data_IF_697061138219
#
_entry.id   IF_697061138219
#
_cell.length_a   1.000
_cell.length_b   1.000
_cell.length_c   1.000
_cell.angle_alpha   90.00
_cell.angle_beta   90.00
_cell.angle_gamma   90.00
#
_symmetry.space_group_name_H-M   'P 1'
#
loop_
_entity.id
_entity.type
_entity.pdbx_description
1 polymer ?
#
# COMPACT_ATOMS: atom_id res chain seq x y z
N UNK A 1 -5.80 27.25 4.63
CA UNK A 1 -4.15 26.21 4.52
C UNK A 1 -5.24 25.31 5.20
N UNK A 2 -5.47 24.11 4.16
CA UNK A 2 -5.93 23.16 4.73
C UNK A 2 -4.69 22.30 4.80
N UNK A 3 -4.13 21.33 5.88
CA UNK A 3 -2.80 20.37 6.01
C UNK A 3 -3.57 18.70 5.65
N UNK A 4 -3.00 18.25 5.02
CA UNK A 4 -3.05 16.88 5.12
C UNK A 4 -3.93 15.97 6.53
N UNK A 5 -4.70 15.21 6.05
CA UNK A 5 -5.63 14.52 6.63
C UNK A 5 -4.77 13.31 7.76
N UNK A 6 -4.11 12.95 7.08
CA UNK A 6 -2.64 12.73 7.57
C UNK A 6 -2.33 12.94 8.94
N UNK A 7 -1.83 14.20 9.00
CA UNK A 7 -1.53 15.15 9.75
C UNK A 7 -1.75 15.16 11.55
N UNK A 8 -3.10 14.26 11.14
CA UNK A 8 -3.57 14.52 12.59
C UNK A 8 -4.19 13.19 13.06
N UNK A 9 -3.49 12.28 13.67
CA UNK A 9 -3.64 11.18 13.91
C UNK A 9 -3.43 10.76 15.58
N UNK A 10 -3.40 9.62 16.20
CA UNK A 10 -2.98 8.79 17.26
C UNK A 10 -1.83 8.65 17.11
N UNK A 11 -1.14 9.15 18.31
CA UNK A 11 0.46 8.74 17.78
C UNK A 11 0.72 7.84 17.91
N UNK A 12 0.24 6.64 18.55
CA UNK A 12 0.17 5.10 18.31
C UNK A 12 -0.36 4.63 18.20
N UNK A 13 -0.83 2.92 17.80
CA UNK A 13 -1.33 2.29 17.39
C UNK A 13 -1.71 1.55 18.67
N UNK A 14 -3.47 1.48 18.35
CA UNK A 14 -4.25 0.89 19.66
C UNK A 14 -4.59 -0.45 19.23
N UNK A 15 -5.25 -1.46 20.21
CA UNK A 15 -5.67 -2.50 20.07
C UNK A 15 -7.35 -1.87 19.21
N UNK A 16 -7.98 -3.05 18.95
CA UNK A 16 -8.99 -2.99 18.38
C UNK A 16 -9.14 -1.19 17.22
N UNK A 17 -7.69 -0.84 16.83
CA UNK A 17 -8.09 0.32 16.02
C UNK A 17 -8.19 0.04 14.69
N UNK A 18 -8.99 0.95 13.77
CA UNK A 18 -8.90 0.76 12.33
C UNK A 18 -7.66 1.20 11.80
N UNK A 19 -7.02 0.80 11.00
CA UNK A 19 -5.92 1.27 10.62
C UNK A 19 -6.19 0.87 8.39
N UNK A 20 -5.07 1.77 8.25
CA UNK A 20 -4.36 1.57 6.68
C UNK A 20 -3.21 0.86 6.78
N UNK A 21 -2.89 -0.16 6.11
CA UNK A 21 -1.51 -0.57 5.72
C UNK A 21 -1.21 -0.90 4.56
N UNK A 22 0.09 0.07 4.06
CA UNK A 22 0.52 -0.14 3.13
C UNK A 22 2.21 -0.46 3.04
N UNK A 23 2.63 -0.97 1.71
CA UNK A 23 3.74 -0.87 1.68
C UNK A 23 4.78 0.06 1.08
N UNK A 24 6.11 -0.05 2.13
CA UNK A 24 6.85 1.21 2.07
C UNK A 24 8.05 1.32 1.42
N UNK A 25 7.91 -0.10 0.48
CA UNK A 25 8.44 -0.22 -0.68
C UNK A 25 7.98 0.40 -2.29
N UNK A 26 9.21 0.75 -3.19
CA UNK A 26 8.08 0.86 -4.04
C UNK A 26 8.11 -0.28 -4.99
N UNK A 27 6.53 -0.32 -5.42
CA UNK A 27 5.48 0.28 -5.73
C UNK A 27 4.77 0.31 -4.07
N UNK A 28 4.38 1.74 -3.78
CA UNK A 28 4.00 1.83 -2.79
C UNK A 28 2.52 1.68 -2.68
N UNK A 29 1.40 0.74 -2.22
CA UNK A 29 0.91 0.01 -2.28
C UNK A 29 0.21 -0.10 -0.89
N UNK A 30 -1.20 0.19 -1.16
CA UNK A 30 -2.23 -0.07 0.23
C UNK A 30 -2.85 -1.62 -0.32
N UNK A 31 -2.79 -2.25 1.22
CA UNK A 31 -3.36 -3.58 1.37
C UNK A 31 -5.14 -3.73 0.86
N UNK A 32 -5.52 -4.07 0.36
CA UNK A 32 -6.93 -4.32 -0.01
C UNK A 32 -7.84 -5.37 -0.14
N UNK A 33 -9.39 -5.10 -0.02
CA UNK A 33 -9.97 -5.89 -0.08
C UNK A 33 -10.85 -5.83 -1.33
N UNK A 34 -11.23 -6.57 -2.58
CA UNK A 34 -12.06 -6.85 -3.36
C UNK A 34 -13.29 -7.94 -3.26
N UNK A 35 -14.47 -7.64 -3.12
CA UNK A 35 -15.78 -8.16 -3.75
C UNK A 35 -15.04 -9.12 -5.57
N UNK A 36 -15.64 -10.63 -5.18
CA UNK A 36 -15.25 -11.08 -6.52
C UNK A 36 -16.68 -11.60 -6.91
N UNK A 37 -17.29 -11.10 -7.92
CA UNK A 37 -18.23 -11.78 -8.01
C UNK A 37 -17.87 -13.02 -9.41
N UNK A 38 -18.29 -14.79 -9.02
CA UNK A 38 -17.81 -15.30 -9.52
C UNK A 38 -19.19 -15.36 -10.74
N UNK A 39 -18.69 -15.19 -12.14
CA UNK A 39 -19.48 -15.72 -13.23
C UNK A 39 -20.67 -16.98 -13.20
N UNK A 40 -19.93 -17.90 -12.19
CA UNK A 40 -20.23 -19.04 -12.23
C UNK A 40 -20.34 -19.78 -11.19
N UNK A 41 -22.19 -19.60 -10.44
CA UNK A 41 -22.65 -20.72 -9.92
C UNK A 41 -22.76 -20.20 -8.12
N UNK A 42 -24.17 -20.05 -7.87
CA UNK A 42 -24.12 -19.52 -6.58
C UNK A 42 -23.48 -18.41 -5.70
N UNK A 43 -24.18 -17.43 -5.91
CA UNK A 43 -24.45 -16.72 -4.22
C UNK A 43 -23.78 -16.50 -3.05
N UNK A 44 -22.01 -16.50 -3.15
CA UNK A 44 -21.15 -16.33 -2.62
C UNK A 44 -20.15 -15.54 -2.69
N UNK A 45 -20.27 -14.49 -2.44
CA UNK A 45 -19.50 -13.00 -2.76
C UNK A 45 -18.13 -13.51 -1.87
N UNK A 46 -17.58 -14.34 -2.67
CA UNK A 46 -15.71 -14.20 -2.53
C UNK A 46 -15.31 -12.43 -2.37
N UNK A 47 -14.55 -12.50 -0.57
CA UNK A 47 -13.28 -11.32 -0.92
C UNK A 47 -12.04 -11.74 -1.38
N UNK A 48 -11.40 -11.55 -1.94
CA UNK A 48 -10.22 -11.95 -2.07
C UNK A 48 -9.56 -10.26 -1.71
N UNK A 49 -7.92 -10.99 -1.18
CA UNK A 49 -7.05 -9.84 -0.50
C UNK A 49 -5.97 -9.52 -1.40
N UNK A 50 -5.49 -8.12 -1.87
CA UNK A 50 -4.73 -7.72 -3.17
C UNK A 50 -4.04 -6.56 -2.51
N UNK A 51 -3.36 -6.13 -3.30
CA UNK A 51 -2.97 -4.30 -3.50
C UNK A 51 -3.37 -3.29 -3.94
N UNK A 52 -3.52 -1.88 -3.67
CA UNK A 52 -3.61 -1.17 -4.59
C UNK A 52 -2.95 -0.18 -5.09
N UNK A 53 -2.85 1.06 -5.60
CA UNK A 53 -2.13 2.51 -5.66
C UNK A 53 -3.18 3.03 -5.14
N UNK A 54 -4.70 3.09 -5.09
CA UNK A 54 -5.41 4.28 -4.92
C UNK A 54 -5.75 3.84 -3.26
N UNK A 55 -6.07 4.78 -2.63
CA UNK A 55 -7.09 4.82 -1.29
C UNK A 55 -7.98 4.51 -1.76
N UNK A 56 -8.83 3.41 -1.12
CA UNK A 56 -9.93 3.50 -1.25
C UNK A 56 -10.66 3.22 0.31
N UNK A 57 -11.63 3.43 0.44
CA UNK A 57 -12.43 2.86 1.94
C UNK A 57 -12.58 1.30 1.95
N UNK A 58 -12.13 0.13 1.30
CA UNK A 58 -11.78 -1.40 1.06
C UNK A 58 -10.67 -1.43 2.03
N UNK A 59 -9.74 -0.07 2.17
CA UNK A 59 -8.37 -0.49 2.69
C UNK A 59 -8.02 -0.40 3.99
N UNK A 60 -9.43 -0.17 5.06
CA UNK A 60 -9.09 -0.33 6.63
C UNK A 60 -9.27 -1.86 6.70
N UNK A 61 -8.63 -1.84 7.99
CA UNK A 61 -8.53 -3.34 8.53
C UNK A 61 -8.64 -2.59 10.19
N UNK A 62 -8.88 -3.76 10.64
CA UNK A 62 -9.27 -3.78 12.08
C UNK A 62 -8.16 -4.68 12.91
N UNK A 63 -7.23 -4.03 13.49
CA UNK A 63 -6.30 -4.70 14.06
C UNK A 63 -6.23 -5.10 15.17
N UNK A 64 -6.09 -6.53 15.69
CA UNK A 64 -6.53 -6.69 17.19
C UNK A 64 -5.14 -7.62 17.66
N UNK A 65 -5.16 -7.69 18.92
CA UNK A 65 -4.12 -7.96 19.57
C UNK A 65 -4.52 -9.57 20.20
N UNK A 66 -3.31 -10.87 20.17
CA UNK A 66 -4.13 -11.61 20.11
C UNK A 66 -3.16 -12.13 21.74
N UNK A 67 -3.61 -11.35 23.12
CA UNK A 67 -3.05 -11.51 24.22
C UNK A 67 -3.82 -13.29 24.87
N UNK A 68 -2.95 -14.05 25.41
CA UNK A 68 -2.73 -15.01 25.91
C UNK A 68 -2.91 -14.76 27.74
N UNK A 69 -4.61 -14.21 27.41
CA UNK A 69 -4.89 -13.90 28.89
C UNK A 69 -5.49 -12.40 29.70
N UNK A 70 -6.92 -12.35 29.89
CA UNK A 70 -7.24 -11.43 30.71
C UNK A 70 -7.45 -10.08 30.40
N UNK A 71 -9.00 -9.68 30.16
CA UNK A 71 -9.14 -8.56 29.18
C UNK A 71 -9.40 -8.01 30.91
N UNK A 72 -7.93 -6.88 30.00
CA UNK A 72 -7.65 -5.57 31.37
C UNK A 72 -8.64 -4.43 30.62
N UNK A 73 -8.94 -3.79 31.34
CA UNK A 73 -9.87 -2.91 30.83
C UNK A 73 -8.51 -1.34 30.99
N UNK A 74 -8.64 -1.54 29.35
CA UNK A 74 -7.21 -0.63 28.71
C UNK A 74 -7.61 -0.43 27.29
N UNK A 75 -7.57 0.37 26.75
CA UNK A 75 -6.83 0.34 25.03
C UNK A 75 -5.42 0.13 25.38
N UNK A 76 -5.06 -0.95 24.76
CA UNK A 76 -3.01 -1.25 24.94
C UNK A 76 -2.35 -0.86 23.47
N UNK A 77 -1.92 -0.45 23.57
CA UNK A 77 -0.97 -0.28 22.79
C UNK A 77 -0.31 -1.65 22.12
N UNK A 78 0.15 -1.59 20.54
CA UNK A 78 0.93 -2.34 19.92
C UNK A 78 2.01 -1.93 19.88
N UNK A 79 2.66 -3.05 20.39
CA UNK A 79 4.48 -3.05 19.90
C UNK A 79 4.88 -4.10 18.93
N UNK A 80 6.61 -4.10 18.93
CA UNK A 80 7.28 -4.67 18.46
C UNK A 80 7.29 -6.43 19.23
N UNK A 81 6.98 -7.65 18.22
CA UNK A 81 6.86 -9.32 19.04
C UNK A 81 5.97 -9.28 19.17
N UNK A 82 4.67 -8.78 19.19
CA UNK A 82 3.20 -8.74 19.32
C UNK A 82 2.82 -9.43 18.32
N UNK A 83 1.96 -10.38 18.90
CA UNK A 83 1.06 -11.24 17.78
C UNK A 83 -0.64 -10.77 17.71
N UNK A 84 -0.73 -10.43 16.27
CA UNK A 84 -2.13 -9.20 16.06
C UNK A 84 -2.95 -10.19 15.11
N UNK A 85 -4.35 -10.06 15.18
CA UNK A 85 -4.89 -10.94 14.04
C UNK A 85 -5.37 -9.81 13.24
N UNK A 86 -5.53 -9.74 12.42
CA UNK A 86 -5.83 -8.47 10.92
C UNK A 86 -7.16 -8.74 10.49
N UNK A 87 -8.44 -8.24 10.44
CA UNK A 87 -9.69 -8.34 10.46
C UNK A 87 -10.17 -7.61 9.18
N UNK A 88 -10.91 -7.81 8.09
CA UNK A 88 -11.68 -6.99 7.68
C UNK A 88 -12.86 -6.20 8.34
N UNK A 89 -13.25 -4.96 8.28
CA UNK A 89 -14.20 -4.41 9.04
C UNK A 89 -15.53 -5.11 8.91
N UNK A 90 -16.82 -4.87 9.67
CA UNK A 90 -17.95 -5.43 9.88
C UNK A 90 -17.96 -6.68 9.39
N UNK A 91 -16.79 -7.48 8.66
CA UNK A 91 -16.87 -8.67 8.18
C UNK A 91 -16.05 -9.94 9.75
N UNK A 92 -16.30 -11.19 9.51
CA UNK A 92 -15.84 -12.20 9.71
C UNK A 92 -14.81 -12.95 9.74
N UNK A 93 -13.98 -11.74 8.59
CA UNK A 93 -13.19 -12.54 7.74
C UNK A 93 -11.18 -11.89 8.40
N UNK A 94 -10.82 -12.82 8.34
CA UNK A 94 -9.62 -12.58 8.65
C UNK A 94 -8.23 -13.26 7.74
N UNK A 95 -7.01 -12.49 7.86
CA UNK A 95 -6.17 -12.90 7.08
C UNK A 95 -4.95 -13.64 7.45
N UNK A 96 -5.30 -15.44 6.75
CA UNK A 96 -4.54 -16.20 6.98
C UNK A 96 -4.00 -16.41 5.91
N UNK A 97 -3.02 -17.42 6.37
CA UNK A 97 -1.64 -18.10 5.45
C UNK A 97 -2.59 -19.93 5.23
N UNK A 98 -2.89 -20.14 3.81
CA UNK A 98 -3.35 -21.27 3.61
C UNK A 98 -2.15 -22.09 2.27
N UNK A 99 -2.13 -22.74 2.66
CA UNK A 99 -1.11 -23.93 1.83
C UNK A 99 -0.40 -24.70 2.50
N UNK A 100 0.38 -25.85 1.80
CA UNK A 100 1.21 -26.34 2.12
C UNK A 100 2.41 -27.02 0.59
N UNK A 101 3.18 -27.72 1.59
CA UNK A 101 4.56 -28.03 0.62
C UNK A 101 3.90 -28.76 -0.73
N UNK A 102 3.76 -28.08 -1.57
CA UNK A 102 3.67 -28.72 -3.30
C UNK A 102 5.00 -28.45 -4.14
N UNK A 103 5.22 -29.73 -3.80
CA UNK A 103 6.42 -30.32 -5.35
C UNK A 103 7.54 -28.60 -5.10
N UNK A 104 8.78 -28.84 -4.02
CA UNK A 104 9.69 -28.01 -3.24
C UNK A 104 9.86 -27.29 -3.25
N UNK A 105 8.54 -26.13 -3.67
CA UNK A 105 8.14 -24.96 -3.52
C UNK A 105 7.57 -24.52 -2.32
N UNK A 106 7.86 -23.83 -1.38
CA UNK A 106 7.32 -23.65 -0.16
C UNK A 106 6.09 -22.06 -1.00
N UNK A 107 5.29 -22.48 -1.83
CA UNK A 107 3.96 -21.94 -1.87
C UNK A 107 2.54 -21.44 -1.15
N UNK A 108 2.87 -20.47 -0.40
CA UNK A 108 1.94 -20.35 1.02
C UNK A 108 1.31 -18.78 -0.09
N UNK A 109 0.08 -19.38 -0.30
CA UNK A 109 -0.99 -18.47 -0.46
C UNK A 109 -1.58 -17.78 0.81
N UNK A 110 -2.18 -16.00 0.84
CA UNK A 110 -2.16 -15.04 1.85
C UNK A 110 -3.91 -15.42 1.35
N UNK A 111 -4.95 -15.65 1.91
CA UNK A 111 -6.76 -15.16 2.22
C UNK A 111 -6.97 -15.06 2.79
N UNK A 112 -7.93 -14.46 2.89
CA UNK A 112 -9.30 -14.28 3.58
C UNK A 112 -10.36 -15.63 3.68
N UNK A 113 -10.38 -15.68 5.52
CA UNK A 113 -11.03 -16.89 6.07
C UNK A 113 -12.07 -16.16 7.20
N UNK A 114 -13.18 -16.74 6.61
CA UNK A 114 -14.76 -16.91 8.20
C UNK A 114 -13.47 -17.56 9.41
N UNK A 115 -13.99 -17.08 10.81
CA UNK A 115 -14.16 -17.68 11.60
C UNK A 115 -12.89 -18.07 11.79
N UNK A 116 -11.67 -17.41 11.49
CA UNK A 116 -10.63 -18.08 11.63
C UNK A 116 -10.25 -17.24 13.41
N UNK A 117 -11.06 -16.48 13.95
CA UNK A 117 -10.88 -15.62 15.38
C UNK A 117 -9.76 -16.54 16.55
N UNK A 118 -9.90 -17.67 16.22
CA UNK A 118 -8.81 -18.39 17.21
C UNK A 118 -7.89 -19.42 16.97
N UNK A 119 -8.12 -19.30 15.74
CA UNK A 119 -7.17 -19.85 14.58
C UNK A 119 -5.38 -19.50 14.69
N UNK A 120 -4.22 -20.58 15.32
CA UNK A 120 -3.14 -20.05 15.12
C UNK A 120 -2.54 -19.25 13.45
N UNK A 121 -3.27 -19.78 12.36
CA UNK A 121 -3.10 -19.35 11.46
C UNK A 121 -3.49 -18.36 10.32
N UNK A 122 -4.10 -17.35 11.75
CA UNK A 122 -4.47 -15.71 11.59
C UNK A 122 -3.91 -15.38 12.17
N UNK A 123 -2.75 -15.76 13.13
CA UNK A 123 -1.79 -14.79 14.07
C UNK A 123 -0.86 -14.41 13.11
N UNK A 124 -0.58 -12.78 13.33
CA UNK A 124 0.74 -12.53 12.65
C UNK A 124 1.30 -12.03 13.44
N UNK A 125 2.86 -12.61 14.32
CA UNK A 125 4.11 -11.63 14.98
C UNK A 125 4.07 -9.98 13.98
N UNK A 126 4.39 -9.47 14.77
CA UNK A 126 4.59 -7.93 14.27
C UNK A 126 6.50 -7.76 14.52
N UNK A 127 7.16 -7.56 13.27
CA UNK A 127 8.56 -7.34 13.48
C UNK A 127 9.33 -6.25 12.92
N UNK A 128 9.91 -4.97 14.14
CA UNK A 128 9.73 -3.51 13.77
C UNK A 128 11.48 -3.86 12.82
N UNK A 129 11.26 -3.55 11.78
CA UNK A 129 12.51 -2.97 10.93
C UNK A 129 13.32 -2.10 10.84
N UNK A 130 12.51 -0.96 11.22
CA UNK A 130 12.71 0.89 11.36
C UNK A 130 12.20 1.16 12.56
N UNK A 131 13.09 1.38 13.60
CA UNK A 131 12.60 2.41 14.83
C UNK A 131 12.45 3.47 14.70
N UNK A 132 11.22 4.19 14.72
CA UNK A 132 10.73 5.38 14.82
C UNK A 132 12.10 6.24 15.30
N UNK A 133 12.18 7.71 14.75
CA UNK A 133 12.79 8.67 15.33
C UNK A 133 12.57 8.85 16.64
N UNK A 134 13.19 9.08 17.34
CA UNK A 134 13.09 9.37 18.62
C UNK A 134 12.34 11.13 18.65
N UNK A 135 11.21 11.63 18.93
CA UNK A 135 10.48 12.82 19.36
C UNK A 135 11.30 13.36 20.64
N UNK A 136 12.04 15.09 20.75
CA UNK A 136 12.70 15.34 21.30
C UNK A 136 11.87 16.06 22.80
N UNK A 137 10.72 15.63 23.06
CA UNK A 137 9.86 16.31 23.44
C UNK A 137 9.28 15.54 24.79
N UNK A 138 8.95 14.07 24.64
CA UNK A 138 8.30 13.25 25.59
C UNK A 138 9.60 12.34 26.22
N UNK A 139 9.32 12.10 27.32
CA UNK A 139 10.14 11.17 28.50
C UNK A 139 10.81 10.04 27.47
N UNK A 140 11.79 9.38 27.38
CA UNK A 140 12.45 8.79 26.89
C UNK A 140 12.21 7.18 26.65
N UNK A 141 11.57 6.93 27.68
CA UNK A 141 11.86 5.25 27.42
C UNK A 141 10.14 4.82 27.57
N UNK A 142 9.10 5.56 26.66
CA UNK A 142 7.73 4.55 27.05
C UNK A 142 7.11 4.28 25.58
N UNK A 143 8.01 4.84 24.65
CA UNK A 143 7.80 4.93 23.36
C UNK A 143 8.69 3.64 22.10
N UNK A 144 9.74 3.70 23.03
CA UNK A 144 10.65 2.66 22.97
C UNK A 144 9.87 1.33 22.33
N UNK A 145 9.93 0.91 21.32
CA UNK A 145 8.95 -0.46 20.24
C UNK A 145 7.46 -0.38 20.32
N UNK A 146 7.43 0.82 20.53
CA UNK A 146 6.07 1.31 19.90
C UNK A 146 5.82 1.54 18.34
N UNK A 147 4.17 0.47 17.74
CA UNK A 147 4.05 0.88 16.27
C UNK A 147 3.45 2.36 16.44
N UNK A 148 3.68 3.39 15.64
CA UNK A 148 3.18 4.71 15.46
C UNK A 148 3.27 5.26 14.19
N UNK A 149 1.71 5.28 13.49
CA UNK A 149 1.70 5.20 11.71
C UNK A 149 2.50 6.56 11.52
N UNK A 150 2.89 6.06 10.06
CA UNK A 150 3.77 6.77 9.32
C UNK A 150 5.33 6.34 9.33
N UNK A 151 5.84 6.54 11.25
CA UNK A 151 7.46 6.75 11.33
C UNK A 151 7.09 4.75 11.20
N UNK A 152 6.79 3.95 11.64
CA UNK A 152 6.97 2.55 12.22
C UNK A 152 7.02 1.85 10.87
N UNK A 153 8.35 0.95 10.53
CA UNK A 153 8.41 -0.25 9.34
C UNK A 153 8.52 -1.69 10.18
N UNK A 154 7.56 -2.16 9.69
CA UNK A 154 7.53 -3.81 10.16
C UNK A 154 7.24 -4.41 9.00
N UNK A 155 7.62 -5.98 9.32
CA UNK A 155 7.10 -7.02 8.90
C UNK A 155 5.96 -7.79 9.49
N UNK A 156 5.07 -8.57 9.06
CA UNK A 156 3.90 -9.43 9.37
C UNK A 156 4.83 -10.87 9.04
N UNK A 157 4.33 -11.62 10.15
CA UNK A 157 5.49 -12.55 10.37
C UNK A 157 4.64 -13.91 10.66
N UNK A 158 4.11 -14.56 9.65
CA UNK A 158 3.04 -15.87 9.88
C UNK A 158 3.44 -16.36 11.57
N UNK A 159 2.88 -16.68 12.39
CA UNK A 159 2.87 -17.61 13.24
C UNK A 159 3.45 -18.81 13.55
N UNK A 160 2.55 -19.43 12.62
CA UNK A 160 2.52 -21.15 12.56
C UNK A 160 4.05 -21.19 11.21
N UNK A 161 3.38 -20.25 10.67
CA UNK A 161 4.80 -20.85 9.41
C UNK A 161 5.88 -20.04 9.23
N UNK A 162 6.20 -19.15 9.85
CA UNK A 162 7.44 -18.04 10.04
C UNK A 162 7.67 -17.47 8.73
N UNK A 163 6.92 -17.42 7.82
CA UNK A 163 7.05 -16.30 6.46
C UNK A 163 6.52 -15.68 6.60
N UNK A 164 7.26 -14.24 5.87
CA UNK A 164 6.66 -13.08 5.58
C UNK A 164 5.28 -12.55 4.87
N UNK A 165 4.65 -11.57 5.55
CA UNK A 165 3.97 -11.21 4.03
C UNK A 165 4.84 -11.10 3.26
N UNK A 166 4.53 -10.64 2.06
CA UNK A 166 4.81 -10.55 0.78
C UNK A 166 3.62 -10.52 -0.55
N UNK A 167 4.42 -9.10 -1.37
CA UNK A 167 3.45 -8.82 -2.31
C UNK A 167 4.60 -9.39 -3.41
N UNK A 168 3.48 -10.32 -4.25
CA UNK A 168 4.15 -10.94 -5.73
C UNK A 168 4.53 -10.14 -6.50
N UNK A 169 5.12 -9.46 -7.36
CA UNK A 169 5.44 -8.98 -8.17
C UNK A 169 5.35 -9.53 -9.50
N UNK A 170 5.51 -10.79 -9.58
CA UNK A 170 6.18 -11.75 -10.59
C UNK A 170 5.05 -12.74 -10.93
N UNK A 171 3.74 -12.52 -9.90
CA UNK A 171 2.63 -13.25 -10.03
C UNK A 171 1.97 -13.59 -12.27
N UNK A 172 2.20 -14.93 -12.80
CA UNK A 172 1.86 -14.82 -13.81
C UNK A 172 0.19 -14.49 -14.22
N UNK A 173 0.21 -14.00 -15.36
CA UNK A 173 -1.29 -13.45 -16.06
C UNK A 173 -2.23 -14.73 -16.54
N UNK A 174 -1.91 -15.53 -15.52
CA UNK A 174 -2.98 -16.68 -15.83
C UNK A 174 -4.63 -16.85 -15.62
N UNK A 175 -5.25 -16.42 -16.82
CA UNK A 175 -6.46 -16.60 -17.23
C UNK A 175 -7.72 -16.52 -16.47
N UNK A 176 -7.75 -16.63 -15.15
CA UNK A 176 -8.86 -16.44 -14.21
C UNK A 176 -8.65 -15.55 -13.26
N UNK A 177 -7.89 -15.02 -13.12
CA UNK A 177 -7.89 -13.82 -12.12
C UNK A 177 -6.76 -12.64 -13.31
N UNK A 178 -7.66 -11.76 -14.32
CA UNK A 178 -6.60 -10.59 -14.62
C UNK A 178 -6.34 -9.29 -13.83
N UNK A 179 -5.35 -9.75 -12.78
CA UNK A 179 -4.43 -8.96 -12.00
C UNK A 179 -3.35 -8.49 -13.24
N UNK A 180 -3.93 -7.60 -14.09
CA UNK A 180 -2.86 -7.12 -14.72
C UNK A 180 -2.21 -5.78 -14.25
N UNK A 181 -1.04 -6.25 -14.89
CA UNK A 181 -0.17 -4.29 -14.37
C UNK A 181 -0.82 -3.53 -15.00
N UNK A 182 -1.73 -3.49 -15.76
CA UNK A 182 -2.96 -2.78 -16.36
C UNK A 182 -3.72 -2.17 -15.64
N UNK A 183 -4.20 -2.91 -14.67
CA UNK A 183 -4.93 -2.51 -13.32
C UNK A 183 -4.06 -2.58 -11.91
N UNK A 184 -2.85 -2.61 -11.64
CA UNK A 184 -1.97 -1.99 -11.06
C UNK A 184 -2.32 -2.74 -9.29
N UNK A 185 -2.95 -3.90 -9.84
CA UNK A 185 -3.29 -4.57 -8.61
C UNK A 185 -1.97 -5.93 -8.30
N UNK A 186 -1.63 -6.64 -7.06
CA UNK A 186 -0.91 -7.52 -7.03
C UNK A 186 -1.37 -8.22 -5.85
N UNK A 187 -1.21 -9.80 -5.90
CA UNK A 187 -1.29 -11.05 -5.43
C UNK A 187 -0.08 -10.90 -4.05
N UNK A 188 -1.08 -11.62 -2.68
CA UNK A 188 0.20 -11.63 -2.12
C UNK A 188 0.15 -12.94 -1.66
N UNK A 189 1.56 -13.19 -1.12
CA UNK A 189 1.95 -14.50 -0.90
C UNK A 189 2.80 -14.46 0.96
N UNK A 190 3.06 -15.38 1.23
CA UNK A 190 3.72 -15.54 2.62
C UNK A 190 4.95 -16.35 2.21
N UNK A 191 6.36 -15.50 1.94
CA UNK A 191 7.03 -16.34 1.35
C UNK A 191 8.47 -15.56 2.60
N UNK A 192 9.67 -16.89 2.74
CA UNK A 192 10.92 -17.28 3.79
C UNK A 192 11.72 -15.80 3.03
N UNK A 193 12.04 -15.18 4.31
CA UNK A 193 13.26 -14.10 4.32
C UNK A 193 12.95 -12.82 2.84
N UNK A 194 11.43 -12.52 2.17
CA UNK A 194 11.27 -11.65 0.93
C UNK A 194 10.25 -11.09 1.50
N UNK A 195 10.08 -10.92 2.77
CA UNK A 195 8.77 -10.16 3.31
C UNK A 195 8.62 -8.77 2.51
N UNK A 196 7.64 -8.09 2.66
CA UNK A 196 7.61 -6.66 2.23
C UNK A 196 7.29 -6.14 3.37
N UNK A 197 8.21 -4.83 3.54
CA UNK A 197 8.12 -3.89 4.45
C UNK A 197 7.04 -2.94 4.84
N UNK A 198 6.16 -3.09 5.51
CA UNK A 198 4.59 -2.52 5.62
C UNK A 198 4.92 -1.07 6.59
N UNK A 199 4.31 -0.32 6.47
CA UNK A 199 3.78 0.48 7.01
C UNK A 199 2.25 0.97 7.43
N UNK A 200 1.94 1.70 8.76
CA UNK A 200 0.35 2.06 9.08
C UNK A 200 0.52 3.30 8.58
N UNK A 201 -0.80 3.79 7.65
CA UNK A 201 -0.34 5.02 7.03
C UNK A 201 -1.69 6.03 7.68
N UNK A 202 -2.21 5.49 8.00
CA UNK A 202 -3.56 6.03 9.01
C UNK A 202 -4.19 5.33 10.07
N UNK A 203 -4.74 6.19 11.28
CA UNK A 203 -5.54 5.41 11.83
C UNK A 203 -6.85 5.98 12.17
N UNK A 204 -8.10 5.55 12.51
CA UNK A 204 -8.92 6.42 12.29
C UNK A 204 -9.27 6.22 13.75
N UNK A 205 -9.46 7.33 14.69
CA UNK A 205 -9.67 8.03 15.72
C UNK A 205 -10.95 7.54 16.17
N UNK A 206 -10.74 6.58 17.33
CA UNK A 206 -12.25 6.35 18.02
C UNK A 206 -12.17 7.84 19.14
N UNK A 207 -13.63 7.71 19.63
CA UNK A 207 -13.65 9.27 20.60
C UNK A 207 -12.53 9.46 21.16
N UNK A 208 -12.22 8.46 21.85
CA UNK A 208 -11.46 8.00 23.45
C UNK A 208 -9.71 8.06 22.99
N UNK A 209 -9.22 8.47 21.46
CA UNK A 209 -8.11 8.68 21.67
C UNK A 209 -7.69 9.70 21.52
N UNK A 210 -6.25 10.16 22.12
CA UNK A 210 -5.51 11.25 21.81
C UNK A 210 -4.88 11.62 20.42
N UNK A 211 -5.67 12.58 19.86
CA UNK A 211 -5.12 13.22 18.59
C UNK A 211 -4.16 14.16 19.12
N UNK A 212 -2.84 13.53 17.92
CA UNK A 212 -1.35 14.67 17.79
C UNK A 212 -1.36 14.96 16.38
N UNK A 213 -0.59 16.37 16.62
CA UNK A 213 -0.30 16.52 15.39
C UNK A 213 1.09 15.82 15.10
N UNK A 214 1.44 14.99 13.91
CA UNK A 214 2.43 14.38 13.46
C UNK A 214 2.99 15.05 13.15
N UNK A 215 2.36 15.97 12.41
CA UNK A 215 3.41 16.72 10.97
C UNK A 215 5.13 17.35 11.42
N UNK A 216 5.06 17.92 12.69
CA UNK A 216 6.26 18.20 13.47
C UNK A 216 6.91 17.51 13.49
N UNK A 217 6.63 16.21 13.58
CA UNK A 217 7.96 15.31 14.35
C UNK A 217 8.06 14.38 12.74
N UNK A 218 7.51 14.75 11.26
CA UNK A 218 7.94 14.28 10.17
C UNK A 218 8.93 15.25 9.51
N UNK A 219 10.31 14.80 9.97
CA UNK A 219 11.45 15.66 9.71
C UNK A 219 12.37 14.25 8.80
N UNK A 220 11.87 14.63 7.31
CA UNK A 220 12.23 13.65 5.96
C UNK A 220 13.27 14.37 5.56
N UNK A 221 14.71 13.40 5.48
CA UNK A 221 16.08 14.20 4.78
C UNK A 221 16.00 14.40 3.68
N UNK A 222 16.41 15.43 3.49
CA UNK A 222 16.25 16.31 1.88
C UNK A 222 16.59 15.48 0.79
N UNK A 223 17.72 14.91 0.71
CA UNK A 223 18.38 13.98 0.05
C UNK A 223 17.47 12.66 -0.49
N UNK A 224 16.76 11.93 1.13
CA UNK A 224 16.05 10.99 0.31
C UNK A 224 15.02 11.67 -0.34
N UNK A 225 14.33 12.29 0.07
CA UNK A 225 13.26 12.67 -0.77
C UNK A 225 13.03 12.96 -2.12
N UNK A 226 14.51 13.57 -2.44
CA UNK A 226 15.22 14.31 -4.26
C UNK A 226 15.41 12.68 -4.30
N UNK A 227 15.90 11.60 -3.86
CA UNK A 227 16.37 10.35 -4.39
C UNK A 227 14.47 9.59 -4.85
N UNK A 228 14.07 9.47 -4.09
CA UNK A 228 12.31 9.12 -4.13
C UNK A 228 11.80 9.96 -5.09
N UNK A 229 12.03 11.46 -5.43
CA UNK A 229 11.31 11.89 -6.18
C UNK A 229 11.74 12.17 -7.39
N UNK A 230 13.18 11.78 -7.82
CA UNK A 230 13.64 11.63 -8.94
C UNK A 230 13.88 10.47 -9.68
N UNK A 231 13.38 9.56 -8.42
CA UNK A 231 13.31 7.73 -9.24
C UNK A 231 11.41 7.49 -9.29
N UNK A 232 10.62 8.47 -9.16
CA UNK A 232 9.01 8.51 -9.40
C UNK A 232 9.37 9.22 -10.86
N UNK A 233 10.07 10.54 -11.23
CA UNK A 233 10.25 10.93 -12.39
C UNK A 233 10.92 10.04 -13.38
N UNK A 234 11.71 9.37 -12.99
CA UNK A 234 12.20 8.43 -13.92
C UNK A 234 10.87 7.78 -14.62
N UNK A 235 10.28 7.52 -13.84
CA UNK A 235 9.51 5.99 -13.73
C UNK A 235 8.03 6.52 -14.98
N UNK A 236 7.69 8.18 -14.00
CA UNK A 236 6.65 8.59 -15.28
C UNK A 236 6.94 8.85 -16.54
N UNK A 237 8.51 9.54 -16.69
CA UNK A 237 9.03 9.32 -17.96
C UNK A 237 8.95 8.64 -18.59
N UNK A 238 8.98 6.68 -18.04
CA UNK A 238 9.39 5.98 -18.77
C UNK A 238 7.76 5.24 -19.05
N UNK A 239 6.78 5.94 -18.21
CA UNK A 239 5.05 5.65 -18.55
C UNK A 239 4.77 6.61 -19.64
N UNK A 240 5.48 7.47 -20.37
CA UNK A 240 5.20 8.55 -21.03
C UNK A 240 5.62 8.27 -22.58
N UNK A 241 6.10 6.77 -22.94
CA UNK A 241 6.16 6.05 -24.05
C UNK A 241 4.63 5.98 -24.47
N UNK A 242 4.06 6.61 -26.04
CA UNK A 242 3.03 6.34 -26.54
C UNK A 242 2.99 4.83 -27.00
N UNK A 243 1.84 4.48 -27.27
CA UNK A 243 1.35 3.00 -28.05
C UNK A 243 1.81 3.31 -29.08
N UNK A 244 3.02 2.45 -29.62
CA UNK A 244 3.01 2.55 -31.35
C UNK A 244 1.93 2.76 -32.22
N UNK A 245 0.74 2.11 -32.10
CA UNK A 245 -0.44 2.13 -32.79
C UNK A 245 -1.67 3.16 -32.80
N UNK A 246 -1.06 3.97 -31.18
CA UNK A 246 -1.76 4.66 -31.23
C UNK A 246 -0.79 6.78 -31.86
N UNK A 247 -1.74 6.73 -33.13
CA UNK A 247 -1.51 7.71 -33.73
C UNK A 247 -1.35 9.71 -33.31
N UNK A 248 -0.74 9.87 -32.47
CA UNK A 248 -0.25 11.46 -31.87
C UNK A 248 0.09 12.27 -32.94
N UNK A 249 -0.61 13.40 -33.03
CA UNK A 249 -0.84 14.21 -34.39
C UNK A 249 -0.27 15.46 -33.99
N UNK A 250 0.76 15.64 -32.44
CA UNK A 250 1.56 16.64 -32.49
C UNK A 250 3.19 15.62 -31.96
N UNK A 251 3.61 14.92 -32.02
CA UNK A 251 4.44 14.15 -32.14
C UNK A 251 5.79 14.26 -32.99
N UNK A 252 6.32 14.30 -33.12
CA UNK A 252 7.85 14.91 -33.91
C UNK A 252 9.11 13.73 -33.55
N UNK A 253 9.66 13.18 -34.83
CA UNK A 253 10.87 12.48 -35.11
C UNK A 253 12.11 13.16 -34.32
N UNK A 254 12.89 13.18 -33.58
CA UNK A 254 14.56 13.98 -33.61
C UNK A 254 14.87 14.08 -34.84
N UNK A 255 15.00 13.08 -35.35
CA UNK A 255 15.48 13.49 -37.14
C UNK A 255 14.85 14.20 -38.19
N UNK A 256 13.57 15.17 -37.51
CA UNK A 256 12.67 16.21 -38.31
C UNK A 256 12.94 17.23 -37.93
N UNK A 257 13.68 17.52 -36.88
CA UNK A 257 13.78 18.83 -36.20
C UNK A 257 14.75 19.80 -36.93
N UNK A 258 15.67 19.04 -37.46
CA UNK A 258 17.02 20.42 -37.92
C UNK A 258 16.36 20.24 -39.08
N UNK A 259 15.68 19.70 -40.28
CA UNK A 259 14.98 20.21 -41.56
C UNK A 259 13.56 20.94 -41.13
N UNK A 260 13.27 21.10 -40.29
CA UNK A 260 11.74 21.74 -40.12
C UNK A 260 10.78 20.95 -40.92
N UNK A 261 10.60 19.96 -41.04
CA UNK A 261 9.59 19.16 -41.95
C UNK A 261 8.33 18.98 -41.20
N UNK A 262 8.43 19.42 -39.48
CA UNK A 262 6.79 18.93 -39.27
C UNK A 262 6.87 19.96 -37.52
N UNK A 263 6.20 21.41 -37.92
CA UNK A 263 5.67 22.19 -37.02
C UNK A 263 4.68 21.57 -35.92
N UNK A 264 5.02 21.93 -34.80
CA UNK A 264 4.02 21.66 -33.63
C UNK A 264 2.83 22.83 -34.04
N UNK A 265 1.81 22.29 -33.71
CA UNK A 265 0.91 23.27 -33.50
C UNK A 265 0.10 23.10 -31.68
N UNK A 266 -0.07 24.64 -31.39
CA UNK A 266 0.10 25.00 -29.87
C UNK A 266 -0.94 25.23 -29.15
N UNK A 267 -1.85 25.28 -30.42
CA UNK A 267 -3.24 25.34 -29.98
C UNK A 267 -4.70 24.82 -30.71
N UNK A 268 -5.48 24.38 -30.16
CA UNK A 268 -6.14 23.73 -31.26
C UNK A 268 -7.61 24.11 -32.50
N UNK A 269 -7.17 23.73 -33.52
CA UNK A 269 -7.76 24.89 -34.41
C UNK A 269 -8.96 24.94 -35.33
N UNK A 270 -10.00 23.93 -34.38
CA UNK A 270 -11.28 23.83 -34.60
C UNK A 270 -11.90 24.63 -34.37
N UNK A 271 -11.46 25.69 -34.04
CA UNK A 271 -12.64 27.35 -33.67
C UNK A 271 -12.00 28.61 -34.68
N UNK A 272 -12.49 29.26 -35.63
CA UNK A 272 -11.74 29.95 -36.28
C UNK A 272 -12.19 31.71 -35.74
N UNK A 273 -12.66 31.56 -34.56
CA UNK A 273 -12.71 33.05 -33.72
C UNK A 273 -11.39 32.93 -32.86
N UNK A 274 -10.70 31.98 -33.12
CA UNK A 274 -9.03 32.12 -32.16
C UNK A 274 -8.13 32.22 -33.05
N UNK A 275 -6.72 33.14 -32.38
CA UNK A 275 -5.37 33.15 -32.61
C UNK A 275 -5.06 31.36 -32.97
N UNK A 276 -3.72 31.40 -34.33
CA UNK A 276 -3.79 30.40 -34.39
C UNK A 276 -2.30 30.30 -34.24
N UNK A 277 -1.62 29.64 -33.14
CA UNK A 277 -0.16 29.30 -33.18
C UNK A 277 0.34 28.25 -33.36
N UNK A 278 1.75 28.57 -34.42
CA UNK A 278 2.41 27.16 -34.69
C UNK A 278 4.14 27.08 -34.10
N UNK A 279 4.60 26.81 -33.50
CA UNK A 279 6.00 26.28 -33.28
C UNK A 279 6.62 25.85 -34.67
N UNK A 280 7.48 26.57 -35.30
CA UNK A 280 8.44 26.27 -36.26
C UNK A 280 9.59 27.59 -36.09
N UNK A 281 10.44 26.58 -36.36
CA UNK A 281 12.00 27.73 -36.36
C UNK A 281 12.25 28.78 -38.12
N UNK A 282 12.87 29.48 -37.72
CA UNK A 282 12.88 30.45 -38.59
C UNK A 282 14.58 29.69 -39.48
N UNK A 283 13.48 29.62 -40.81
CA UNK A 283 14.33 28.23 -42.39
C UNK A 283 15.75 29.11 -42.51
#
# INVERSE_FOLDING_TARGET
MNGSALQIQPECIYDDSFVTIRSNGYPFEYLTTKNQSMASVQSQQQRILSTTKRFLVEDYFTIKRVDIGHSSMGKKTISDGHFVQISVPKTQLFIVVSGGHQHNVQDYSVNLEADARNSVSSAWRIELVSKPPLSITTTEHEYLGQIRPIFSKFKLVSAIHNCELAIDYHAPLDGVVKHSQATGQYILKCLPALGTVWNIEHQLSTKDLPLTNISRTIALSFIKQTVTYNRLMRQINSMLVSDPDMFSAVESAPLSWPFLSQPMQLVTWSDDSQLKYLLIGNP
#
